data_IF_281693384657
#
_entry.id   IF_281693384657
#
_cell.length_a   1.000
_cell.length_b   1.000
_cell.length_c   1.000
_cell.angle_alpha   90.00
_cell.angle_beta   90.00
_cell.angle_gamma   90.00
#
_symmetry.space_group_name_H-M   'P 1'
#
loop_
_entity.id
_entity.type
_entity.pdbx_description
1 polymer ?
#
# COMPACT_ATOMS: atom_id res chain seq x y z
N UNK A 1 -69.46 -10.20 -33.69
CA UNK A 1 -68.73 -11.71 -32.56
C UNK A 1 -67.92 -12.47 -33.13
N UNK A 2 -68.73 -13.09 -34.02
CA UNK A 2 -67.68 -14.15 -34.66
C UNK A 2 -66.93 -13.88 -35.96
N UNK A 3 -66.77 -12.93 -36.44
CA UNK A 3 -65.34 -12.04 -37.41
C UNK A 3 -64.68 -11.94 -36.23
N UNK A 4 -64.42 -11.76 -34.66
CA UNK A 4 -63.51 -11.03 -33.95
C UNK A 4 -63.16 -12.52 -33.56
N UNK A 5 -63.62 -12.99 -33.33
CA UNK A 5 -62.89 -14.68 -32.65
C UNK A 5 -62.26 -15.41 -33.87
N UNK A 6 -63.17 -15.49 -35.01
CA UNK A 6 -62.53 -16.13 -35.95
C UNK A 6 -60.87 -14.95 -36.50
N UNK A 7 -60.56 -14.32 -36.31
CA UNK A 7 -59.23 -13.24 -36.73
C UNK A 7 -58.60 -13.68 -35.62
N UNK A 8 -59.30 -13.76 -33.79
CA UNK A 8 -58.22 -14.59 -32.69
C UNK A 8 -57.69 -15.65 -33.54
N UNK A 9 -58.44 -16.46 -33.51
CA UNK A 9 -57.91 -17.71 -34.24
C UNK A 9 -57.31 -17.94 -34.95
N UNK A 10 -57.33 -17.24 -36.45
CA UNK A 10 -56.37 -17.18 -36.95
C UNK A 10 -54.86 -16.62 -36.58
N UNK A 11 -54.93 -15.37 -36.13
CA UNK A 11 -53.88 -15.12 -35.45
C UNK A 11 -53.23 -15.86 -34.49
N UNK A 12 -54.00 -16.85 -33.70
CA UNK A 12 -53.06 -17.68 -32.59
C UNK A 12 -52.41 -18.73 -33.47
N UNK A 13 -53.33 -19.51 -34.36
CA UNK A 13 -52.62 -20.16 -35.84
C UNK A 13 -51.39 -20.24 -36.02
N UNK A 14 -51.57 -18.20 -36.89
CA UNK A 14 -50.69 -18.06 -37.50
C UNK A 14 -48.86 -17.91 -36.74
N UNK A 15 -49.27 -17.61 -35.37
CA UNK A 15 -47.92 -17.54 -34.21
C UNK A 15 -47.51 -18.76 -33.91
N UNK A 16 -48.41 -19.71 -33.85
CA UNK A 16 -48.05 -21.13 -33.61
C UNK A 16 -47.40 -21.72 -34.89
N UNK A 17 -47.60 -21.90 -36.13
CA UNK A 17 -47.40 -21.85 -37.18
C UNK A 17 -46.26 -21.68 -37.85
N UNK A 18 -45.69 -20.17 -37.19
CA UNK A 18 -44.36 -19.50 -37.26
C UNK A 18 -43.04 -19.25 -36.29
N UNK A 19 -43.92 -20.33 -35.49
CA UNK A 19 -43.18 -20.78 -34.00
C UNK A 19 -42.01 -22.23 -34.63
N UNK A 20 -41.69 -22.30 -35.75
CA UNK A 20 -40.56 -22.84 -36.39
C UNK A 20 -39.14 -21.47 -36.11
N UNK A 21 -39.28 -21.28 -34.75
CA UNK A 21 -38.03 -20.18 -34.16
C UNK A 21 -37.41 -21.71 -33.89
N UNK A 22 -36.83 -22.20 -34.82
CA UNK A 22 -35.51 -23.38 -34.77
C UNK A 22 -34.83 -23.01 -33.39
N UNK A 23 -35.09 -23.42 -32.34
CA UNK A 23 -34.06 -23.59 -31.15
C UNK A 23 -32.84 -23.88 -31.38
N UNK A 24 -32.43 -22.36 -31.83
CA UNK A 24 -30.82 -22.38 -32.30
C UNK A 24 -30.23 -22.68 -30.50
N UNK A 25 -29.45 -23.75 -30.49
CA UNK A 25 -28.78 -23.88 -29.36
C UNK A 25 -27.66 -22.52 -28.84
N UNK A 26 -27.78 -23.03 -27.46
CA UNK A 26 -26.55 -21.49 -26.95
C UNK A 26 -25.16 -21.91 -27.69
N UNK A 27 -25.34 -23.17 -28.56
CA UNK A 27 -23.65 -23.38 -28.95
C UNK A 27 -23.53 -22.99 -30.75
N UNK A 28 -24.92 -22.61 -30.95
CA UNK A 28 -24.97 -22.36 -32.43
C UNK A 28 -24.94 -20.34 -32.48
N UNK A 29 -24.30 -20.10 -33.38
CA UNK A 29 -24.36 -18.64 -33.78
C UNK A 29 -25.29 -18.47 -35.04
N UNK A 30 -25.75 -17.83 -34.44
CA UNK A 30 -26.94 -17.34 -36.31
C UNK A 30 -26.05 -16.31 -37.32
N UNK A 31 -24.82 -16.16 -36.94
CA UNK A 31 -24.07 -15.32 -37.54
C UNK A 31 -22.41 -15.68 -37.85
N UNK A 32 -22.26 -15.62 -39.16
CA UNK A 32 -20.39 -15.55 -39.35
C UNK A 32 -19.89 -14.67 -39.04
N UNK A 33 -19.30 -14.57 -37.68
CA UNK A 33 -18.51 -13.50 -37.02
C UNK A 33 -17.39 -12.93 -37.96
N UNK A 34 -16.83 -12.25 -38.46
CA UNK A 34 -15.77 -11.79 -39.35
C UNK A 34 -14.21 -12.63 -38.38
N UNK A 35 -13.28 -12.50 -38.95
CA UNK A 35 -11.79 -13.06 -38.27
C UNK A 35 -11.65 -11.25 -37.68
N UNK A 36 -11.18 -12.01 -36.67
CA UNK A 36 -10.84 -10.62 -35.50
C UNK A 36 -9.33 -9.72 -35.90
N UNK A 37 -9.63 -8.48 -36.10
CA UNK A 37 -8.56 -7.21 -36.17
C UNK A 37 -7.26 -7.59 -35.88
N UNK A 38 -6.27 -7.82 -37.06
CA UNK A 38 -4.81 -8.42 -37.00
C UNK A 38 -4.13 -7.28 -36.16
N UNK A 39 -4.89 -5.56 -36.26
CA UNK A 39 -4.44 -4.96 -36.22
C UNK A 39 -4.41 -4.30 -34.40
N UNK A 40 -5.43 -5.41 -33.98
CA UNK A 40 -6.23 -5.11 -32.64
C UNK A 40 -5.13 -5.35 -31.23
N UNK A 41 -4.55 -4.30 -30.58
CA UNK A 41 -3.77 -4.32 -29.41
C UNK A 41 -4.68 -4.01 -28.37
N UNK A 42 -5.06 -5.27 -27.43
CA UNK A 42 -5.72 -5.52 -25.95
C UNK A 42 -5.47 -3.91 -24.94
N UNK A 43 -4.13 -3.83 -25.07
CA UNK A 43 -3.16 -2.91 -24.07
C UNK A 43 -3.70 -1.04 -24.82
N UNK A 44 -4.11 -1.12 -26.14
CA UNK A 44 -4.98 0.41 -26.40
C UNK A 44 -5.83 0.30 -26.65
N UNK A 45 -6.73 -0.90 -26.87
CA UNK A 45 -8.31 -0.58 -27.40
C UNK A 45 -8.62 -1.33 -26.41
N UNK A 46 -8.61 -2.06 -25.44
CA UNK A 46 -9.32 -2.75 -24.29
C UNK A 46 -8.71 -1.74 -22.90
N UNK A 47 -10.11 -0.58 -22.60
CA UNK A 47 -10.18 0.66 -21.46
C UNK A 47 -9.97 -0.25 -20.29
N UNK A 48 -10.39 -1.55 -20.20
CA UNK A 48 -9.97 -2.19 -18.31
C UNK A 48 -8.99 -2.68 -18.59
N UNK A 49 -8.00 -3.10 -19.93
CA UNK A 49 -6.61 -3.95 -19.98
C UNK A 49 -5.77 -2.72 -19.14
N UNK A 50 -5.81 -1.20 -19.93
CA UNK A 50 -5.37 -0.30 -19.41
C UNK A 50 -4.98 0.22 -18.21
N UNK A 51 -6.56 0.44 -17.75
CA UNK A 51 -6.71 0.66 -15.87
C UNK A 51 -6.33 -0.47 -15.51
N UNK A 52 -6.18 -1.38 -15.55
CA UNK A 52 -5.53 -2.63 -15.01
C UNK A 52 -3.89 -2.45 -14.91
N UNK A 53 -3.05 -1.72 -15.56
CA UNK A 53 -1.92 -1.71 -16.05
C UNK A 53 -2.16 -0.27 -14.82
N UNK A 54 -2.39 0.81 -15.16
CA UNK A 54 -1.90 1.57 -14.15
C UNK A 54 -2.11 1.40 -13.05
N UNK A 55 -3.10 0.46 -12.65
CA UNK A 55 -3.24 0.26 -11.17
C UNK A 55 -1.74 -0.44 -10.47
N UNK A 56 -1.98 -1.43 -11.22
CA UNK A 56 -0.54 -2.21 -11.07
C UNK A 56 0.60 -1.56 -10.62
N UNK A 57 0.95 -0.65 -11.56
CA UNK A 57 2.12 0.34 -11.49
C UNK A 57 2.29 1.13 -10.04
N UNK A 58 0.98 2.08 -9.80
CA UNK A 58 0.59 2.93 -8.70
C UNK A 58 0.72 2.09 -7.42
N UNK A 59 -0.02 0.79 -7.22
CA UNK A 59 0.39 -0.13 -6.09
C UNK A 59 2.05 -0.19 -5.94
N UNK A 60 2.52 -0.32 -6.90
CA UNK A 60 4.02 -1.22 -7.18
C UNK A 60 4.80 -0.10 -6.11
N UNK A 61 4.60 1.51 -7.02
CA UNK A 61 4.91 2.60 -6.64
C UNK A 61 4.83 2.74 -4.80
N UNK A 62 3.47 2.60 -4.77
CA UNK A 62 3.31 2.83 -2.99
C UNK A 62 3.67 2.02 -2.14
N UNK A 63 3.74 0.47 -2.86
CA UNK A 63 4.76 -0.51 -2.03
C UNK A 63 6.03 -0.27 -1.68
N UNK A 64 6.84 0.53 -2.92
CA UNK A 64 8.20 0.56 -2.75
C UNK A 64 8.49 1.70 -2.04
N UNK A 65 7.33 2.82 -2.10
CA UNK A 65 7.61 3.90 -0.98
C UNK A 65 7.18 3.47 0.79
N UNK A 66 6.80 2.90 0.61
CA UNK A 66 6.05 2.05 2.53
C UNK A 66 7.35 1.48 2.52
N UNK A 67 8.13 0.77 1.73
CA UNK A 67 9.78 -0.01 1.93
C UNK A 67 10.11 1.03 2.44
N UNK A 68 10.68 2.06 1.89
CA UNK A 68 11.21 3.01 1.96
C UNK A 68 11.64 4.07 3.28
N UNK A 69 10.46 3.80 4.08
CA UNK A 69 9.94 4.69 4.86
C UNK A 69 10.13 3.76 6.29
N UNK A 70 9.64 2.65 6.03
CA UNK A 70 10.39 1.22 7.05
C UNK A 70 11.81 1.04 7.27
N UNK A 71 12.31 1.11 6.08
CA UNK A 71 14.00 1.48 6.01
C UNK A 71 14.83 2.87 6.95
N UNK A 72 13.64 3.82 6.69
CA UNK A 72 14.28 4.95 7.43
C UNK A 72 14.00 5.33 8.68
N UNK A 73 12.91 4.26 9.30
CA UNK A 73 12.73 4.50 10.74
C UNK A 73 13.33 3.64 11.42
N UNK A 74 13.43 2.38 10.36
CA UNK A 74 14.86 1.75 11.29
C UNK A 74 16.41 2.25 11.75
N UNK A 75 16.55 2.86 10.69
CA UNK A 75 17.79 3.94 10.72
C UNK A 75 17.48 5.00 12.06
N UNK A 76 16.65 5.70 11.72
CA UNK A 76 16.20 6.46 13.14
C UNK A 76 16.88 5.81 14.23
N UNK A 77 15.91 4.27 14.76
CA UNK A 77 15.93 3.94 15.72
C UNK A 77 17.35 3.19 15.96
N UNK A 78 17.87 3.05 15.21
CA UNK A 78 19.69 2.18 15.32
C UNK A 78 20.28 3.89 16.07
N UNK A 79 19.78 4.89 15.09
CA UNK A 79 20.61 6.11 15.65
C UNK A 79 20.21 6.81 16.90
N UNK A 80 19.14 6.17 17.62
CA UNK A 80 18.95 6.78 19.26
C UNK A 80 19.04 5.60 19.76
N UNK A 81 19.26 4.07 19.19
CA UNK A 81 19.85 3.71 20.46
C UNK A 81 21.28 3.30 20.68
N UNK A 82 22.57 4.01 19.65
CA UNK A 82 23.30 4.51 19.59
C UNK A 82 23.95 5.59 20.22
N UNK A 83 22.95 6.48 20.51
CA UNK A 83 23.46 7.81 21.11
C UNK A 83 23.21 7.61 22.83
N UNK A 84 22.26 6.07 23.44
CA UNK A 84 22.04 6.30 24.99
C UNK A 84 22.76 5.91 25.25
N UNK A 85 24.19 5.33 24.90
CA UNK A 85 25.24 4.33 25.51
C UNK A 85 26.38 5.34 26.04
N UNK A 86 26.25 6.67 25.97
CA UNK A 86 27.52 7.43 26.92
C UNK A 86 27.12 7.16 28.10
N UNK A 87 28.08 6.23 28.90
CA UNK A 87 28.20 6.21 30.50
C UNK A 87 28.11 7.02 31.18
N UNK A 88 26.93 8.02 31.75
CA UNK A 88 27.43 8.85 32.81
C UNK A 88 28.69 8.64 33.79
N UNK A 89 29.70 9.02 33.48
CA UNK A 89 30.81 8.84 34.17
C UNK A 89 30.52 10.60 34.43
N UNK A 90 29.88 11.21 35.16
CA UNK A 90 29.69 12.33 35.88
C UNK A 90 30.56 12.32 36.84
N UNK A 91 31.74 12.85 36.82
CA UNK A 91 32.85 12.83 37.86
C UNK A 91 32.33 13.47 38.86
N UNK A 92 32.24 12.83 40.37
CA UNK A 92 32.00 13.05 41.73
C UNK A 92 33.17 13.84 42.01
N UNK A 93 33.53 15.06 41.46
CA UNK A 93 34.83 15.77 41.57
C UNK A 93 34.36 16.69 43.09
N UNK A 94 33.03 16.66 43.69
CA UNK A 94 33.34 17.64 45.23
C UNK A 94 34.02 16.87 46.06
N UNK A 95 34.49 15.56 45.65
CA UNK A 95 35.21 14.80 46.79
C UNK A 95 36.88 15.35 47.24
N UNK A 96 37.14 15.67 45.70
CA UNK A 96 39.02 16.30 45.72
C UNK A 96 39.35 17.87 45.97
N UNK A 97 38.34 18.66 46.12
CA UNK A 97 38.49 19.90 47.11
C UNK A 97 38.48 20.00 48.62
N UNK A 98 37.70 19.07 48.80
CA UNK A 98 37.46 18.89 50.09
C UNK A 98 38.58 18.60 50.92
N UNK A 99 40.12 17.50 50.34
CA UNK A 99 40.76 17.23 50.96
C UNK A 99 41.56 18.26 50.47
N UNK A 100 41.99 18.86 49.51
CA UNK A 100 43.03 20.31 49.41
C UNK A 100 42.92 21.24 50.19
N UNK A 101 41.61 21.51 50.97
CA UNK A 101 40.84 22.28 51.82
C UNK A 101 41.57 22.19 53.42
N UNK A 102 41.63 20.66 53.28
CA UNK A 102 42.59 20.52 54.42
C UNK A 102 43.69 20.01 54.85
N UNK A 103 44.21 19.83 53.82
CA UNK A 103 45.68 20.58 53.58
C UNK A 103 46.62 21.50 53.76
N UNK A 104 45.81 22.56 53.25
CA UNK A 104 46.25 23.94 52.78
C UNK A 104 45.98 24.58 54.62
N UNK A 105 44.88 24.19 55.36
CA UNK A 105 44.64 24.52 56.57
C UNK A 105 45.66 23.86 57.24
N UNK A 106 46.14 23.00 57.69
CA UNK A 106 46.99 22.17 58.42
C UNK A 106 48.56 22.49 58.01
N UNK A 107 48.99 22.77 56.64
CA UNK A 107 50.20 24.20 56.56
C UNK A 107 50.38 25.22 57.40
N UNK A 108 49.33 26.07 57.38
CA UNK A 108 48.86 27.62 57.66
C UNK A 108 48.95 27.36 58.94
N UNK A 109 48.74 26.52 59.80
CA UNK A 109 48.58 25.67 61.16
C UNK A 109 49.94 25.88 62.04
N UNK A 110 50.68 24.81 61.12
CA UNK A 110 51.89 24.55 61.46
C UNK A 110 53.33 25.27 61.71
N UNK A 111 52.83 26.83 60.69
CA UNK A 111 54.03 28.23 60.63
C UNK A 111 53.54 28.77 61.46
N UNK A 112 51.91 28.73 62.46
CA UNK A 112 52.02 29.91 62.97
C UNK A 112 51.97 29.40 64.78
N UNK A 113 52.82 28.42 64.61
CA UNK A 113 53.60 27.97 66.02
C UNK A 113 55.04 27.59 66.23
N UNK A 114 55.75 28.68 64.78
CA UNK A 114 57.14 28.66 64.99
C UNK A 114 57.67 30.21 65.13
N UNK A 115 56.59 30.83 65.28
CA UNK A 115 57.07 32.44 65.77
C UNK A 115 56.40 32.71 66.88
#
# INVERSE_FOLDING_TARGET
MAAIISQMAANKRAREKGQFRTIIGSDKCVYTLPPFDPCFDPMVHNKYMKALAQRQMYEAHMEANRRREELELLRLQREKSSKSTVPKTFMNNQSLWKTLFVFRGLIMLKFRNLL
#
